data_IF_057934727122
#
_entry.id   IF_057934727122
#
_cell.length_a   1.000
_cell.length_b   1.000
_cell.length_c   1.000
_cell.angle_alpha   90.00
_cell.angle_beta   90.00
_cell.angle_gamma   90.00
#
_symmetry.space_group_name_H-M   'P 1'
#
loop_
_entity.id
_entity.type
_entity.pdbx_description
1 polymer ?
#
# COMPACT_ATOMS: atom_id res chain seq x y z
N UNK A 1 38.57 2.16 30.57
CA UNK A 1 39.08 2.65 29.43
C UNK A 1 38.09 3.11 28.35
N UNK A 2 38.24 4.37 28.16
CA UNK A 2 37.10 5.18 27.47
C UNK A 2 36.79 5.19 26.23
N UNK A 3 35.19 5.30 26.03
CA UNK A 3 34.27 5.17 24.34
C UNK A 3 34.67 6.45 24.04
N UNK A 4 35.30 7.17 23.73
CA UNK A 4 36.00 8.38 23.16
C UNK A 4 36.32 7.92 21.99
N UNK A 5 37.15 6.32 21.69
CA UNK A 5 37.73 5.91 20.70
C UNK A 5 37.19 5.53 19.26
N UNK A 6 35.71 4.78 19.56
CA UNK A 6 34.96 4.41 18.25
C UNK A 6 34.27 5.02 17.34
N UNK A 7 33.74 6.56 18.05
CA UNK A 7 33.43 7.55 17.29
C UNK A 7 33.75 7.92 15.87
N UNK A 8 35.66 8.46 16.38
CA UNK A 8 36.54 8.84 15.84
C UNK A 8 36.70 8.10 14.40
N UNK A 9 37.27 6.83 14.14
CA UNK A 9 37.00 6.16 13.27
C UNK A 9 36.08 6.42 11.62
N UNK A 10 34.81 6.41 12.36
CA UNK A 10 33.73 6.46 11.40
C UNK A 10 33.55 8.13 10.58
N UNK A 11 34.41 8.95 11.31
CA UNK A 11 34.45 10.21 10.57
C UNK A 11 35.12 10.69 9.17
N UNK A 12 35.72 9.47 9.21
CA UNK A 12 36.89 9.77 7.92
C UNK A 12 35.84 9.15 6.93
N UNK A 13 34.82 8.18 6.93
CA UNK A 13 34.04 7.02 5.68
C UNK A 13 33.58 8.03 5.14
N UNK A 14 32.37 8.79 5.40
CA UNK A 14 31.49 9.91 5.27
C UNK A 14 31.53 11.21 4.73
N UNK A 15 32.83 11.52 4.28
CA UNK A 15 33.13 12.82 3.93
C UNK A 15 33.13 12.73 2.13
N UNK A 16 32.33 11.95 1.22
CA UNK A 16 31.58 12.02 -0.14
C UNK A 16 31.37 13.62 -0.01
N UNK A 17 31.16 13.99 -1.47
CA UNK A 17 30.77 15.02 -1.94
C UNK A 17 29.26 15.49 -1.06
N UNK A 18 28.75 16.30 -0.14
CA UNK A 18 27.22 16.47 0.14
C UNK A 18 26.46 17.30 -1.07
N UNK A 19 26.01 16.34 -1.74
CA UNK A 19 25.07 16.61 -2.61
C UNK A 19 23.61 16.84 -1.26
N UNK A 20 22.90 17.88 -1.14
CA UNK A 20 21.64 18.25 -0.71
C UNK A 20 21.17 17.05 -0.83
N UNK A 21 20.86 16.14 -0.18
CA UNK A 21 19.20 15.55 -0.43
C UNK A 21 18.78 15.83 0.99
N UNK A 22 17.53 16.35 0.63
CA UNK A 22 16.53 17.05 1.91
C UNK A 22 16.14 15.60 2.73
N UNK A 23 16.94 15.59 3.46
CA UNK A 23 16.33 13.71 4.61
C UNK A 23 15.36 14.88 5.25
N UNK A 24 14.03 14.39 5.16
CA UNK A 24 13.26 14.79 6.18
C UNK A 24 13.78 14.66 7.97
N UNK A 25 13.63 15.89 8.08
CA UNK A 25 13.98 16.32 9.80
C UNK A 25 13.07 15.61 10.43
N UNK A 26 12.86 14.61 11.27
CA UNK A 26 12.06 13.90 12.15
C UNK A 26 12.40 14.49 13.34
N UNK A 27 11.76 15.86 13.65
CA UNK A 27 11.26 16.48 14.66
C UNK A 27 10.73 15.47 15.52
N UNK A 28 11.52 15.18 16.37
CA UNK A 28 11.17 14.23 17.78
C UNK A 28 11.09 15.39 18.46
N UNK A 29 9.35 15.45 18.48
CA UNK A 29 9.06 16.18 19.67
C UNK A 29 9.36 15.09 20.91
N UNK A 30 9.39 15.75 22.24
CA UNK A 30 10.02 15.29 23.48
C UNK A 30 8.73 14.29 24.20
N UNK A 31 7.47 14.49 23.30
CA UNK A 31 6.73 12.92 23.69
C UNK A 31 5.82 12.83 22.64
N UNK A 32 6.43 12.44 21.82
CA UNK A 32 5.40 11.66 20.32
C UNK A 32 6.15 10.17 20.79
N UNK A 33 5.03 9.41 20.70
CA UNK A 33 5.21 7.81 21.16
C UNK A 33 4.72 7.03 19.38
N UNK A 34 4.71 7.81 18.93
CA UNK A 34 4.23 7.40 17.03
C UNK A 34 5.43 8.01 16.19
N UNK A 35 6.44 7.46 15.09
CA UNK A 35 6.89 7.86 14.33
C UNK A 35 6.57 7.24 13.10
N UNK A 36 6.35 8.25 12.02
CA UNK A 36 5.82 8.18 11.00
C UNK A 36 7.06 7.39 10.06
N UNK A 37 7.02 5.88 9.33
CA UNK A 37 8.24 6.11 8.33
C UNK A 37 7.07 5.47 7.27
N UNK A 38 8.66 6.24 6.17
CA UNK A 38 7.65 5.89 4.70
C UNK A 38 7.92 4.48 4.03
N UNK A 39 6.67 3.57 3.93
CA UNK A 39 6.81 2.20 3.99
C UNK A 39 7.83 1.65 2.76
N UNK A 40 8.02 2.66 1.84
CA UNK A 40 9.26 2.47 0.74
C UNK A 40 10.78 2.04 1.38
N UNK A 41 11.00 2.49 1.96
CA UNK A 41 12.08 1.51 3.11
C UNK A 41 11.96 0.64 3.58
N UNK A 42 11.59 0.09 3.66
CA UNK A 42 11.13 -1.33 3.94
C UNK A 42 10.71 -2.25 2.80
N UNK A 43 11.20 -2.12 1.71
CA UNK A 43 10.65 -2.53 0.49
C UNK A 43 11.99 -2.89 -0.64
N UNK A 44 12.08 -4.00 -1.07
CA UNK A 44 13.53 -4.69 -1.78
C UNK A 44 12.79 -3.51 -3.25
N UNK A 45 14.06 -2.76 -3.47
CA UNK A 45 14.24 -2.25 -4.56
C UNK A 45 13.68 -3.30 -6.24
N UNK A 46 14.42 -4.08 -5.63
CA UNK A 46 14.16 -5.03 -7.26
C UNK A 46 12.87 -5.69 -7.61
N UNK A 47 12.48 -6.66 -6.42
CA UNK A 47 11.24 -7.02 -6.54
C UNK A 47 10.00 -6.59 -6.10
N UNK A 48 10.27 -4.94 -5.41
CA UNK A 48 9.45 -4.70 -4.63
C UNK A 48 8.40 -5.17 -3.42
N UNK A 49 8.90 -6.51 -3.35
CA UNK A 49 8.03 -7.17 -1.67
C UNK A 49 8.84 -6.33 -0.51
N UNK A 50 8.26 -6.16 0.42
CA UNK A 50 8.14 -5.98 2.16
C UNK A 50 9.35 -7.04 2.71
N UNK A 51 10.01 -6.84 2.75
CA UNK A 51 11.55 -7.52 3.46
C UNK A 51 10.87 -8.56 4.56
N UNK A 52 11.01 -9.59 4.44
CA UNK A 52 10.51 -10.58 5.33
C UNK A 52 11.47 -11.03 6.54
N UNK A 53 13.02 -10.65 6.44
CA UNK A 53 13.70 -10.80 7.15
C UNK A 53 14.48 -9.51 6.95
N UNK A 54 15.82 -10.01 7.67
CA UNK A 54 17.29 -8.57 7.76
C UNK A 54 17.46 -9.07 6.13
N UNK A 55 17.35 -7.83 5.12
CA UNK A 55 18.05 -7.72 4.29
C UNK A 55 19.61 -7.38 3.98
N UNK A 56 19.71 -7.65 2.49
CA UNK A 56 21.26 -7.83 2.25
C UNK A 56 21.90 -6.69 2.08
N UNK A 57 22.84 -6.02 2.63
CA UNK A 57 23.21 -4.73 2.33
C UNK A 57 24.68 -5.15 1.70
N UNK A 58 24.24 -4.44 0.23
CA UNK A 58 26.00 -4.28 -0.73
C UNK A 58 27.14 -3.15 0.40
N UNK A 59 28.06 -3.03 -0.37
CA UNK A 59 29.12 -2.57 0.12
C UNK A 59 28.72 -1.35 -0.26
N UNK A 60 28.20 -0.84 -1.25
CA UNK A 60 28.01 0.42 -1.31
C UNK A 60 26.64 1.42 -0.06
N UNK A 61 26.25 0.55 0.52
CA UNK A 61 25.21 0.52 1.63
C UNK A 61 23.93 -0.15 1.57
N UNK A 62 23.70 -0.09 0.21
CA UNK A 62 22.38 -0.06 -0.28
C UNK A 62 21.57 -1.69 0.12
N UNK A 63 20.26 -1.64 0.50
CA UNK A 63 19.78 -2.83 1.03
C UNK A 63 18.48 -3.80 -0.43
N UNK A 64 18.23 -4.85 0.31
CA UNK A 64 18.14 -5.93 -0.94
C UNK A 64 17.54 -7.23 -0.41
N UNK A 65 16.95 -7.80 -1.27
CA UNK A 65 15.95 -8.71 -0.58
C UNK A 65 17.21 -10.02 -0.53
N UNK A 66 17.66 -10.99 0.29
CA UNK A 66 18.43 -11.84 0.10
C UNK A 66 18.52 -13.19 -1.46
N UNK A 67 17.28 -13.28 -1.69
CA UNK A 67 16.98 -13.87 -3.18
C UNK A 67 17.77 -13.19 -4.17
N UNK A 68 16.99 -11.48 -4.08
CA UNK A 68 17.75 -10.52 -4.87
C UNK A 68 19.23 -10.43 -5.78
N UNK A 69 19.87 -10.69 -4.13
CA UNK A 69 21.08 -10.53 -4.07
C UNK A 69 21.99 -11.54 -4.34
N UNK A 70 21.31 -12.96 -4.10
CA UNK A 70 22.01 -14.38 -4.79
C UNK A 70 21.36 -14.29 -6.41
N UNK A 71 20.41 -13.64 -6.88
CA UNK A 71 20.36 -13.58 -8.25
C UNK A 71 21.32 -12.50 -9.00
N UNK A 72 21.87 -11.37 -8.38
CA UNK A 72 22.94 -10.57 -9.30
C UNK A 72 24.34 -11.65 -8.80
N UNK A 73 24.54 -11.75 -7.83
CA UNK A 73 26.13 -12.49 -7.61
C UNK A 73 25.92 -13.58 -8.86
N UNK A 74 24.76 -14.43 -8.83
CA UNK A 74 24.86 -15.31 -9.77
C UNK A 74 25.00 -14.93 -11.71
N UNK A 75 24.75 -13.49 -11.70
CA UNK A 75 24.37 -13.27 -12.89
C UNK A 75 26.11 -12.19 -13.09
N UNK A 76 27.28 -12.06 -12.25
CA UNK A 76 28.30 -11.36 -12.03
C UNK A 76 28.94 -12.29 -12.60
N UNK A 77 29.78 -10.99 -14.11
CA UNK A 77 30.66 -11.21 -14.60
C UNK A 77 32.18 -10.89 -14.30
N UNK A 78 32.80 -12.07 -14.59
CA UNK A 78 34.31 -11.30 -14.78
C UNK A 78 34.81 -10.60 -15.45
N UNK A 79 35.42 -9.51 -14.21
CA UNK A 79 36.39 -8.00 -15.14
C UNK A 79 37.61 -8.47 -14.93
N UNK A 80 38.28 -8.09 -15.83
CA UNK A 80 40.15 -8.16 -15.87
C UNK A 80 40.52 -7.38 -14.84
N UNK A 81 39.93 -6.19 -14.76
CA UNK A 81 40.54 -5.11 -14.03
C UNK A 81 40.87 -5.42 -12.64
N UNK A 82 39.49 -5.85 -12.33
CA UNK A 82 38.97 -6.50 -10.54
C UNK A 82 39.99 -7.56 -10.25
N UNK A 83 40.21 -8.56 -11.32
CA UNK A 83 40.79 -9.75 -11.46
C UNK A 83 39.46 -10.64 -10.45
N UNK A 84 38.63 -10.00 -10.78
CA UNK A 84 36.98 -10.62 -9.66
C UNK A 84 35.71 -10.92 -10.47
N UNK A 85 34.74 -11.22 -10.01
CA UNK A 85 33.52 -11.47 -10.68
C UNK A 85 32.61 -10.46 -9.85
N UNK A 86 32.05 -9.27 -10.65
CA UNK A 86 31.66 -7.98 -10.55
C UNK A 86 30.31 -8.02 -10.93
N UNK A 87 29.58 -7.76 -9.82
CA UNK A 87 28.23 -7.21 -10.54
C UNK A 87 28.01 -5.72 -9.69
N UNK A 88 26.66 -5.04 -10.78
CA UNK A 88 26.22 -3.68 -10.42
C UNK A 88 25.05 -3.29 -9.21
N UNK A 89 24.98 -2.42 -8.15
CA UNK A 89 24.10 -2.36 -7.55
C UNK A 89 22.92 -1.65 -8.35
N UNK A 90 21.70 -2.20 -8.09
CA UNK A 90 20.49 -2.00 -8.89
C UNK A 90 20.21 -0.21 -9.02
N UNK A 91 20.75 -0.01 -7.71
CA UNK A 91 19.98 1.57 -6.63
C UNK A 91 21.17 2.76 -7.62
N UNK A 92 22.43 2.27 -7.39
CA UNK A 92 23.19 3.50 -7.59
C UNK A 92 24.28 3.17 -8.54
N UNK A 93 24.65 1.95 -9.10
CA UNK A 93 25.26 1.67 -10.04
C UNK A 93 26.60 1.35 -9.30
N UNK A 94 27.03 0.93 -8.32
CA UNK A 94 28.46 0.98 -8.01
C UNK A 94 28.69 -0.80 -7.89
N UNK A 95 29.95 -0.51 -8.42
CA UNK A 95 30.39 -1.79 -8.47
C UNK A 95 30.95 -3.16 -7.52
N UNK A 96 30.08 -3.64 -7.43
CA UNK A 96 30.67 -5.25 -6.42
C UNK A 96 31.31 -6.03 -6.79
N UNK A 97 32.07 -6.62 -5.77
CA UNK A 97 32.52 -7.90 -6.01
C UNK A 97 31.67 -9.58 -5.26
N UNK A 98 32.12 -10.39 -5.91
CA UNK A 98 31.55 -11.63 -5.56
C UNK A 98 32.24 -11.93 -3.83
N UNK A 99 33.20 -11.25 -4.19
CA UNK A 99 34.44 -11.89 -2.96
C UNK A 99 34.25 -11.55 -1.57
N UNK A 100 33.60 -10.56 -1.64
CA UNK A 100 32.72 -8.96 -0.86
C UNK A 100 31.47 -9.73 -0.41
N UNK A 101 30.91 -10.72 0.85
CA UNK A 101 30.09 -11.08 0.89
C UNK A 101 28.89 -10.05 1.85
N UNK A 102 27.62 -9.58 0.93
CA UNK A 102 26.73 -8.82 1.85
C UNK A 102 26.40 -9.12 2.85
N UNK A 103 26.34 -7.67 4.13
CA UNK A 103 26.27 -7.95 5.39
C UNK A 103 24.39 -7.86 5.60
N UNK A 104 23.84 -8.48 6.78
CA UNK A 104 22.38 -8.16 6.91
C UNK A 104 22.18 -7.09 7.78
N UNK A 105 20.91 -6.57 7.44
CA UNK A 105 20.55 -5.18 8.26
C UNK A 105 19.36 -5.45 9.13
N UNK A 106 20.01 -5.92 10.42
CA UNK A 106 19.10 -6.31 11.83
C UNK A 106 18.59 -5.09 12.05
N UNK A 107 18.62 -3.57 11.58
CA UNK A 107 18.18 -2.86 11.80
C UNK A 107 16.79 -2.71 11.59
N UNK A 108 16.58 -3.33 10.29
CA UNK A 108 15.32 -3.31 9.74
C UNK A 108 14.19 -4.65 9.58
N UNK A 109 15.13 -5.37 10.05
CA UNK A 109 14.26 -6.42 10.50
C UNK A 109 13.75 -6.23 12.14
N UNK A 110 14.27 -5.57 12.91
CA UNK A 110 13.60 -5.24 14.14
C UNK A 110 12.69 -4.00 14.21
N UNK A 111 12.61 -3.11 13.15
CA UNK A 111 11.46 -2.66 12.45
C UNK A 111 10.27 -2.90 11.95
N UNK A 112 10.34 -4.13 11.22
CA UNK A 112 9.34 -4.56 10.84
C UNK A 112 9.08 -5.59 11.78
N UNK A 113 9.47 -6.26 12.61
CA UNK A 113 9.22 -6.73 13.91
C UNK A 113 8.52 -6.24 14.76
N UNK A 114 8.94 -5.27 15.03
CA UNK A 114 8.29 -4.12 15.95
C UNK A 114 6.81 -3.41 15.08
N UNK A 115 6.77 -3.75 13.42
CA UNK A 115 5.59 -2.92 13.17
C UNK A 115 4.36 -4.30 13.48
N UNK A 116 4.98 -5.52 13.17
CA UNK A 116 4.23 -6.80 13.21
C UNK A 116 3.56 -6.85 14.53
N UNK A 117 4.36 -6.89 15.34
CA UNK A 117 3.90 -7.06 16.90
C UNK A 117 2.90 -5.97 17.55
N UNK A 118 3.04 -4.80 16.84
CA UNK A 118 2.05 -3.67 16.96
C UNK A 118 1.02 -3.04 16.40
N UNK A 119 0.49 -4.34 15.46
CA UNK A 119 -0.34 -4.28 14.49
C UNK A 119 -1.37 -5.02 14.97
N UNK A 120 -2.24 -4.25 15.65
CA UNK A 120 -3.94 -4.23 16.04
C UNK A 120 -4.20 -4.78 14.59
N UNK A 121 -5.28 -5.24 14.19
CA UNK A 121 -5.99 -5.24 12.89
C UNK A 121 -6.57 -4.09 13.21
N UNK A 122 -6.11 -3.17 12.39
CA UNK A 122 -6.38 -1.93 11.97
C UNK A 122 -7.64 -2.10 11.27
N UNK A 123 -8.58 -1.15 11.41
CA UNK A 123 -9.75 -1.60 10.32
C UNK A 123 -9.65 -0.64 9.20
N UNK A 124 -9.95 -1.36 8.46
CA UNK A 124 -9.15 -0.56 6.84
C UNK A 124 -9.13 0.66 6.25
N UNK A 125 -10.69 1.46 7.13
CA UNK A 125 -11.12 2.76 6.82
C UNK A 125 -10.68 3.91 7.15
N UNK A 126 -9.96 3.52 8.63
CA UNK A 126 -9.22 4.73 9.39
C UNK A 126 -7.73 5.12 9.01
N UNK A 127 -7.03 4.10 8.15
CA UNK A 127 -5.82 4.37 8.06
C UNK A 127 -5.27 4.76 6.65
N UNK A 128 -6.84 4.63 5.70
CA UNK A 128 -6.50 4.93 4.45
C UNK A 128 -7.12 6.30 4.07
N UNK A 129 -7.60 6.95 5.46
CA UNK A 129 -7.93 8.18 5.24
C UNK A 129 -6.58 9.76 5.74
N UNK A 130 -5.20 8.51 6.78
CA UNK A 130 -4.41 9.27 7.58
C UNK A 130 -3.12 9.27 6.30
N UNK A 131 -2.85 8.46 5.70
CA UNK A 131 -2.16 8.66 4.78
C UNK A 131 -2.15 9.31 3.42
N UNK A 132 -3.63 9.49 2.67
CA UNK A 132 -3.44 10.50 2.02
C UNK A 132 -3.55 11.76 2.73
N UNK A 133 -2.35 12.69 2.25
CA UNK A 133 -2.22 14.30 1.93
C UNK A 133 -3.65 14.52 1.07
N UNK A 134 -4.50 15.35 1.48
CA UNK A 134 -5.23 15.94 1.37
C UNK A 134 -4.93 16.84 -0.63
N UNK A 135 -3.38 17.12 -0.59
CA UNK A 135 -3.08 16.91 -1.91
C UNK A 135 -3.21 16.23 -3.06
N UNK A 136 -2.36 14.61 -2.52
CA UNK A 136 -3.13 13.42 -3.08
C UNK A 136 -4.22 13.05 -4.02
N UNK A 137 -4.96 13.26 -2.82
CA UNK A 137 -6.15 13.16 -3.03
C UNK A 137 -6.73 13.94 -4.43
N UNK A 138 -6.00 15.02 -4.38
CA UNK A 138 -6.58 16.14 -5.31
C UNK A 138 -6.03 15.55 -6.70
N UNK A 139 -4.51 15.33 -6.57
CA UNK A 139 -3.49 15.15 -7.74
C UNK A 139 -4.34 13.58 -8.42
N UNK A 140 -4.29 12.70 -7.64
CA UNK A 140 -5.14 11.47 -8.47
C UNK A 140 -6.46 12.07 -9.14
N UNK A 141 -7.52 12.83 -8.23
CA UNK A 141 -8.36 13.35 -8.89
C UNK A 141 -8.14 13.74 -10.05
N UNK A 142 -6.84 14.73 -10.64
CA UNK A 142 -6.64 15.12 -11.71
C UNK A 142 -6.52 14.22 -12.57
N UNK A 143 -5.63 13.21 -12.51
CA UNK A 143 -4.89 12.42 -13.16
C UNK A 143 -5.69 11.12 -13.95
N UNK A 144 -7.24 10.68 -12.87
CA UNK A 144 -8.26 9.97 -13.15
C UNK A 144 -9.57 10.66 -13.67
N UNK A 145 -9.85 11.88 -13.91
CA UNK A 145 -10.54 12.80 -14.49
C UNK A 145 -11.52 12.06 -15.20
N UNK A 146 -11.32 11.00 -15.60
CA UNK A 146 -12.52 10.51 -16.99
C UNK A 146 -13.31 9.21 -15.51
N UNK A 147 -12.79 8.18 -14.98
CA UNK A 147 -13.01 7.49 -14.02
C UNK A 147 -14.06 7.72 -13.13
N UNK A 148 -14.08 9.37 -12.62
CA UNK A 148 -14.52 10.04 -11.21
C UNK A 148 -15.88 10.51 -12.76
N UNK A 149 -16.13 10.99 -13.83
CA UNK A 149 -17.14 11.48 -14.39
C UNK A 149 -17.81 10.00 -14.75
N UNK A 150 -17.44 8.96 -15.19
CA UNK A 150 -17.84 7.14 -15.05
C UNK A 150 -18.35 6.74 -14.12
N UNK A 151 -18.06 7.33 -13.20
CA UNK A 151 -18.50 6.83 -11.47
C UNK A 151 -19.55 7.89 -11.10
N UNK A 152 -19.46 8.93 -11.25
CA UNK A 152 -20.62 9.60 -10.90
C UNK A 152 -21.83 9.41 -12.36
N UNK A 153 -21.59 9.41 -13.19
CA UNK A 153 -22.39 8.60 -14.09
C UNK A 153 -23.00 7.51 -14.18
N UNK A 154 -22.62 6.43 -13.55
CA UNK A 154 -23.06 5.49 -13.27
C UNK A 154 -24.06 5.40 -11.65
N UNK A 155 -23.52 6.38 -10.69
CA UNK A 155 -24.42 6.24 -9.54
C UNK A 155 -25.43 6.69 -9.83
N UNK A 156 -25.24 8.01 -10.72
CA UNK A 156 -26.81 8.48 -11.08
C UNK A 156 -27.62 7.65 -11.71
N UNK A 157 -26.86 6.90 -12.75
CA UNK A 157 -27.83 5.78 -13.41
C UNK A 157 -28.71 4.99 -12.31
N UNK A 158 -27.73 4.22 -11.20
CA UNK A 158 -28.12 3.63 -10.14
C UNK A 158 -29.56 4.31 -9.65
N UNK A 159 -29.25 5.36 -9.10
CA UNK A 159 -30.10 6.22 -8.36
C UNK A 159 -31.26 6.22 -9.27
N UNK A 160 -31.34 6.92 -10.69
CA UNK A 160 -33.09 7.00 -11.24
C UNK A 160 -33.16 5.32 -11.88
N UNK A 161 -32.46 4.41 -11.67
CA UNK A 161 -32.67 3.06 -11.91
C UNK A 161 -33.79 2.46 -10.90
N UNK A 162 -33.22 2.50 -9.04
CA UNK A 162 -33.82 2.80 -8.03
C UNK A 162 -35.66 3.55 -7.97
N UNK A 163 -35.22 4.63 -8.44
CA UNK A 163 -36.69 5.30 -8.35
C UNK A 163 -37.52 4.72 -9.30
N UNK A 164 -37.41 4.39 -10.50
CA UNK A 164 -38.47 3.17 -11.46
C UNK A 164 -38.89 1.88 -10.80
N UNK A 165 -37.40 1.35 -10.22
CA UNK A 165 -38.01 -0.06 -9.66
C UNK A 165 -38.92 0.31 -8.47
N UNK A 166 -38.80 1.54 -7.57
CA UNK A 166 -39.52 1.69 -6.61
C UNK A 166 -41.21 1.78 -7.35
N UNK A 167 -41.39 2.82 -8.28
CA UNK A 167 -42.23 3.69 -8.86
C UNK A 167 -43.62 1.65 -9.52
N UNK A 168 -42.40 0.98 -10.06
CA UNK A 168 -43.06 -0.06 -10.22
C UNK A 168 -43.53 -1.35 -9.46
N UNK A 169 -43.16 -1.30 -8.36
CA UNK A 169 -43.45 -1.93 -6.70
C UNK A 169 -44.46 -1.32 -6.47
N UNK A 170 -44.86 0.38 -6.57
CA UNK A 170 -45.97 0.85 -6.03
C UNK A 170 -46.91 0.64 -7.13
N UNK A 171 -47.15 0.50 -8.29
CA UNK A 171 -47.85 -0.15 -9.27
C UNK A 171 -48.20 -1.28 -9.32
N UNK A 172 -47.46 -2.50 -8.94
CA UNK A 172 -47.11 -3.62 -8.61
C UNK A 172 -48.67 -4.11 -7.30
N UNK A 173 -48.13 -3.01 -6.57
CA UNK A 173 -49.02 -2.84 -5.24
C UNK A 173 -50.36 -2.97 -5.54
N UNK A 174 -50.23 -1.38 -5.88
CA UNK A 174 -52.06 -1.30 -6.45
C UNK A 174 -52.72 -1.99 -7.08
N UNK A 175 -52.03 -2.40 -7.93
CA UNK A 175 -52.72 -3.63 -9.02
C UNK A 175 -53.13 -4.85 -8.19
N UNK A 176 -52.50 -5.36 -7.33
CA UNK A 176 -52.73 -6.67 -6.81
C UNK A 176 -53.90 -6.12 -5.72
N UNK A 177 -53.87 -4.83 -5.02
CA UNK A 177 -55.11 -4.38 -4.18
C UNK A 177 -56.39 -4.63 -4.63
N UNK A 178 -56.25 -4.09 -6.00
CA UNK A 178 -57.45 -3.82 -7.18
C UNK A 178 -57.85 -5.26 -7.02
N UNK A 179 -57.29 -6.37 -7.48
CA UNK A 179 -57.46 -7.69 -7.94
C UNK A 179 -58.18 -8.14 -6.76
N UNK A 180 -57.44 -8.75 -5.78
CA UNK A 180 -57.97 -8.66 -3.99
C UNK A 180 -59.18 -8.34 -3.93
N UNK A 181 -59.49 -6.80 -4.19
CA UNK A 181 -60.67 -6.37 -3.93
C UNK A 181 -61.89 -6.55 -4.94
N UNK A 182 -61.29 -7.05 -6.03
CA UNK A 182 -62.14 -7.10 -7.26
C UNK A 182 -63.08 -8.92 -6.92
N UNK A 183 -61.72 -9.46 -6.46
CA UNK A 183 -61.95 -11.19 -6.10
C UNK A 183 -63.01 -11.30 -4.73
N UNK A 184 -62.84 -10.06 -3.37
CA UNK A 184 -63.85 -10.21 -2.72
C UNK A 184 -65.06 -9.71 -3.31
N UNK A 185 -65.42 -8.88 -3.99
CA UNK A 185 -66.85 -8.79 -4.35
C UNK A 185 -66.95 -9.87 -5.19
N UNK A 186 -66.69 -10.41 -5.88
CA UNK A 186 -67.05 -11.44 -6.68
C UNK A 186 -67.10 -13.09 -5.55
N UNK A 187 -66.46 -12.92 -4.82
CA UNK A 187 -66.72 -13.84 -3.80
C UNK A 187 -68.07 -13.83 -2.77
N UNK A 188 -68.39 -12.20 -2.24
CA UNK A 188 -69.45 -11.99 -1.70
C UNK A 188 -70.39 -11.85 -2.63
N UNK A 189 -70.87 -11.55 -3.79
CA UNK A 189 -71.73 -12.33 -5.02
C UNK A 189 -72.06 -13.30 -4.96
N UNK A 190 -70.83 -14.31 -5.36
CA UNK A 190 -71.88 -15.73 -4.90
C UNK A 190 -72.06 -16.18 -3.71
N UNK A 191 -71.23 -15.93 -2.64
CA UNK A 191 -72.03 -16.16 -1.57
C UNK A 191 -73.81 -15.43 -1.48
N UNK A 192 -74.04 -14.73 -1.88
CA UNK A 192 -75.44 -14.10 -1.90
C UNK A 192 -76.44 -15.05 -2.83
N UNK A 193 -75.59 -15.39 -3.77
CA UNK A 193 -76.56 -16.55 -4.83
C UNK A 193 -76.83 -17.45 -4.62
N UNK A 194 -75.79 -18.45 -3.82
CA UNK A 194 -76.20 -19.50 -3.16
C UNK A 194 -76.89 -19.37 -2.11
N UNK A 195 -77.17 -18.56 -1.26
CA UNK A 195 -77.96 -18.21 0.15
C UNK A 195 -79.28 -18.63 -0.02
N UNK A 196 -80.03 -17.93 -1.59
CA UNK A 196 -81.12 -18.07 -1.93
C UNK A 196 -81.52 -19.36 -2.33
#
# INVERSE_FOLDING_TARGET
MTGKSFFKCLKGYFTGPKKSKNYPVVELAEDADNLLINSSCLHCPVCYEVFGIAPDVLMCGHSFCSSCVEKLRSDAQYVPSFSSFVYECPFCRHHCTVEDPPIRNFAIEAIIESVSENTHPIHPEEHLVANLRYEDINHMFIQNRRLWRNVTALEDQKRALLIKVDEKERLLRHTIWLFAALFLVLLAKLYHTTRI
#
